data_IF_019909644910
#
_entry.id   IF_019909644910
#
_cell.length_a   1.000
_cell.length_b   1.000
_cell.length_c   1.000
_cell.angle_alpha   90.00
_cell.angle_beta   90.00
_cell.angle_gamma   90.00
#
_symmetry.space_group_name_H-M   'P 1'
#
loop_
_entity.id
_entity.type
_entity.pdbx_description
1 polymer ?
#
# COMPACT_ATOMS: atom_id res chain seq x y z
N UNK A 1 11.69 -4.22 -12.84
CA UNK A 1 10.33 -5.30 -11.99
C UNK A 1 10.59 -5.48 -11.07
N UNK A 2 9.59 -5.99 -10.19
CA UNK A 2 9.81 -6.02 -8.67
C UNK A 2 10.07 -7.51 -8.47
N UNK A 3 9.93 -8.39 -9.53
CA UNK A 3 10.41 -10.02 -9.35
C UNK A 3 9.18 -11.11 -8.90
N UNK A 4 8.07 -10.78 -8.96
CA UNK A 4 6.57 -11.43 -8.18
C UNK A 4 6.13 -12.17 -9.69
N UNK A 5 6.33 -13.44 -9.13
CA UNK A 5 5.80 -14.24 -10.75
C UNK A 5 4.61 -14.94 -10.07
N UNK A 6 4.20 -14.68 -8.83
CA UNK A 6 2.52 -15.01 -8.87
C UNK A 6 1.40 -13.69 -8.81
N UNK A 7 0.17 -13.96 -9.49
CA UNK A 7 -0.79 -13.10 -9.50
C UNK A 7 -0.67 -12.39 -8.26
N UNK A 8 -0.90 -11.08 -8.94
CA UNK A 8 -1.08 -9.69 -7.69
C UNK A 8 -2.65 -9.69 -7.50
N UNK A 9 -3.06 -9.57 -6.48
CA UNK A 9 -5.05 -9.79 -6.28
C UNK A 9 -5.04 -8.88 -5.16
N UNK A 10 -6.09 -8.24 -5.28
CA UNK A 10 -6.28 -7.36 -4.14
C UNK A 10 -6.61 -7.75 -2.97
N UNK A 11 -6.10 -7.24 -1.64
CA UNK A 11 -6.52 -7.36 -0.65
C UNK A 11 -7.53 -7.27 0.20
N UNK A 12 -8.86 -7.55 -0.80
CA UNK A 12 -9.69 -6.79 0.22
C UNK A 12 -10.62 -7.58 1.15
N UNK A 13 -10.70 -8.95 0.79
CA UNK A 13 -11.02 -9.84 2.05
C UNK A 13 -10.09 -9.72 2.90
N UNK A 14 -8.25 -9.67 3.03
CA UNK A 14 -7.91 -10.35 3.70
C UNK A 14 -7.37 -8.96 4.54
N UNK A 15 -7.31 -7.73 3.87
CA UNK A 15 -7.10 -6.51 4.49
C UNK A 15 -5.14 -6.58 3.73
N UNK A 16 -4.89 -7.43 4.65
CA UNK A 16 -3.16 -7.17 4.32
C UNK A 16 -2.41 -7.98 3.26
N UNK A 17 -2.28 -8.47 2.44
CA UNK A 17 -1.27 -9.85 2.08
C UNK A 17 0.16 -9.32 2.25
N UNK A 18 1.39 -10.38 2.27
CA UNK A 18 2.56 -9.74 2.29
C UNK A 18 3.10 -10.76 1.19
N UNK A 19 4.07 -10.40 0.30
CA UNK A 19 4.67 -10.87 -0.77
C UNK A 19 6.43 -10.93 -0.60
N UNK A 20 7.48 -11.76 -0.94
CA UNK A 20 8.50 -11.90 -0.82
C UNK A 20 8.98 -11.24 -2.35
N UNK A 21 9.89 -10.27 -2.45
CA UNK A 21 10.93 -9.96 -3.61
C UNK A 21 11.90 -10.07 -3.79
N UNK A 22 12.66 -10.06 -5.01
CA UNK A 22 13.54 -10.41 -5.50
C UNK A 22 14.38 -9.29 -6.28
N UNK A 23 14.59 -8.02 -4.99
CA UNK A 23 15.39 -7.00 -4.97
C UNK A 23 16.27 -6.42 -4.39
N UNK A 24 17.23 -5.32 -4.56
CA UNK A 24 18.28 -5.36 -3.65
C UNK A 24 17.99 -3.97 -2.48
N UNK A 25 16.85 -3.22 -3.27
CA UNK A 25 16.46 -2.52 -2.22
C UNK A 25 15.46 -3.05 -1.20
N UNK A 26 14.20 -3.97 -1.58
CA UNK A 26 13.44 -4.26 -0.85
C UNK A 26 13.06 -5.59 -0.94
N UNK A 27 12.33 -6.54 0.63
CA UNK A 27 12.39 -7.73 0.61
C UNK A 27 11.05 -8.60 1.10
N UNK A 28 10.53 -7.59 1.32
CA UNK A 28 9.13 -7.92 1.31
C UNK A 28 8.55 -6.48 0.54
N UNK A 29 7.03 -6.85 0.35
CA UNK A 29 5.93 -5.88 -0.43
C UNK A 29 4.33 -6.05 0.90
N UNK A 30 4.29 -5.24 1.38
CA UNK A 30 2.79 -5.18 2.16
C UNK A 30 1.96 -4.67 1.30
N UNK A 31 0.96 -5.32 0.76
CA UNK A 31 -0.15 -4.54 0.01
C UNK A 31 -1.57 -4.91 0.69
N UNK A 32 -2.11 -3.45 1.23
CA UNK A 32 -2.81 -3.61 2.39
C UNK A 32 -4.38 -2.48 1.52
N UNK A 33 -5.49 -2.71 1.47
CA UNK A 33 -6.42 -2.34 1.33
C UNK A 33 -7.36 -1.90 2.33
N UNK A 34 -7.65 -0.81 2.61
CA UNK A 34 -8.01 -0.19 3.91
C UNK A 34 -9.75 0.21 3.08
N UNK A 35 -10.06 -0.16 2.42
CA UNK A 35 -11.59 0.47 2.07
C UNK A 35 -12.44 -0.25 3.23
N UNK A 36 -11.94 -1.21 4.00
CA UNK A 36 -12.76 -2.13 4.85
C UNK A 36 -12.76 -2.10 5.88
N UNK A 37 -11.33 -1.36 6.57
CA UNK A 37 -11.24 -1.34 8.17
C UNK A 37 -12.21 -0.25 8.45
N UNK A 38 -12.30 0.03 9.65
CA UNK A 38 -13.14 0.88 10.32
C UNK A 38 -13.03 2.32 11.06
N UNK A 39 -11.32 2.07 11.14
CA UNK A 39 -10.50 3.43 11.18
C UNK A 39 -8.90 2.98 11.49
N UNK A 40 -8.32 4.03 11.75
CA UNK A 40 -6.92 3.74 11.77
C UNK A 40 -7.04 2.79 12.75
N UNK A 41 -7.24 2.20 14.16
CA UNK A 41 -6.97 1.11 14.57
C UNK A 41 -6.97 0.19 14.66
N UNK A 42 -8.07 -0.46 13.27
CA UNK A 42 -7.70 -1.76 12.89
C UNK A 42 -6.56 -2.00 11.95
N UNK A 43 -6.15 -0.57 11.64
CA UNK A 43 -4.58 -1.16 10.94
C UNK A 43 -3.58 -0.98 12.02
N UNK A 44 -4.05 -0.30 12.90
CA UNK A 44 -2.72 -0.41 14.16
C UNK A 44 -2.30 -2.21 14.61
N UNK A 45 -4.11 -2.60 14.56
CA UNK A 45 -4.00 -4.31 14.85
C UNK A 45 -3.19 -5.11 13.94
N UNK A 46 -3.32 -4.91 12.91
CA UNK A 46 -2.35 -5.36 11.52
C UNK A 46 -1.07 -5.66 11.68
N UNK A 47 -0.53 -4.81 13.21
CA UNK A 47 1.05 -4.35 13.02
C UNK A 47 1.69 -3.33 12.13
N UNK A 48 0.92 -2.56 11.16
CA UNK A 48 1.79 -1.37 10.46
C UNK A 48 2.96 -0.71 11.03
N UNK A 49 2.46 -0.27 12.76
CA UNK A 49 4.15 0.48 13.01
C UNK A 49 5.01 -0.24 12.81
N UNK A 50 5.04 -1.71 13.28
CA UNK A 50 6.51 -2.06 12.90
C UNK A 50 6.55 -2.68 11.84
N UNK A 51 5.64 -2.40 10.79
CA UNK A 51 6.39 -2.95 9.08
C UNK A 51 6.69 -1.78 8.57
N UNK A 52 6.15 -0.28 8.75
CA UNK A 52 7.02 0.89 8.57
C UNK A 52 8.15 0.94 8.79
N UNK A 53 8.61 0.24 9.76
CA UNK A 53 10.03 0.81 10.52
C UNK A 53 11.34 0.11 10.35
N UNK A 54 10.28 -1.34 9.70
CA UNK A 54 11.89 -1.84 8.57
C UNK A 54 11.92 -1.61 7.46
N UNK A 55 13.15 -1.00 6.96
CA UNK A 55 13.31 -0.20 5.99
C UNK A 55 13.83 -0.91 4.74
N UNK A 56 13.87 -2.62 5.01
CA UNK A 56 13.57 -3.08 3.63
C UNK A 56 11.93 -3.84 3.49
N UNK A 57 11.01 -3.03 3.81
CA UNK A 57 9.65 -3.00 3.11
C UNK A 57 9.38 -2.43 2.27
N UNK A 58 8.51 -2.71 1.11
CA UNK A 58 7.99 -1.50 0.48
C UNK A 58 6.30 -1.71 0.79
N UNK A 59 5.54 -0.62 1.52
CA UNK A 59 4.24 -0.98 1.80
C UNK A 59 3.55 0.15 0.96
N UNK A 60 2.68 -0.44 0.49
CA UNK A 60 1.41 -0.01 -0.66
C UNK A 60 0.25 0.15 0.16
N UNK A 61 -0.46 1.09 -0.13
CA UNK A 61 -2.13 1.09 0.79
C UNK A 61 -2.98 1.76 -0.12
N UNK A 62 -4.18 1.25 -0.41
CA UNK A 62 -5.08 1.69 -1.16
C UNK A 62 -6.01 2.31 -0.06
N UNK A 63 -6.82 2.98 -0.56
CA UNK A 63 -8.15 3.87 0.24
C UNK A 63 -6.98 4.62 1.21
N UNK A 64 -5.55 5.07 1.44
CA UNK A 64 -4.85 5.56 2.61
C UNK A 64 -5.55 6.72 3.32
N UNK A 65 -6.44 7.38 2.57
CA UNK A 65 -6.98 8.92 3.43
C UNK A 65 -7.69 8.23 4.60
N UNK A 66 -8.59 7.02 4.37
CA UNK A 66 -9.42 6.12 5.83
C UNK A 66 -8.21 6.18 6.69
N UNK A 67 -6.98 6.06 6.27
CA UNK A 67 -5.63 5.86 7.88
C UNK A 67 -4.38 6.71 7.76
N UNK A 68 -4.94 7.92 6.84
CA UNK A 68 -4.06 9.04 6.59
C UNK A 68 -3.11 9.20 8.15
N UNK A 69 -3.73 8.91 9.34
CA UNK A 69 -2.58 9.22 10.52
C UNK A 69 -2.01 8.75 10.74
N UNK A 70 -1.58 7.11 10.12
CA UNK A 70 -0.54 6.10 10.11
C UNK A 70 0.11 6.24 8.70
N UNK A 71 -0.30 7.08 8.09
CA UNK A 71 0.65 6.99 6.74
C UNK A 71 2.04 7.81 7.25
N UNK A 72 3.33 7.81 7.06
CA UNK A 72 4.11 8.60 7.29
C UNK A 72 4.48 9.54 6.43
N UNK A 73 4.76 10.76 6.69
CA UNK A 73 4.98 12.04 6.19
C UNK A 73 5.52 12.02 4.58
N UNK A 74 6.42 11.74 4.95
CA UNK A 74 6.97 11.28 3.38
C UNK A 74 6.87 9.86 2.52
N UNK A 75 5.46 9.95 2.41
CA UNK A 75 4.97 8.71 1.76
C UNK A 75 4.89 9.65 0.28
N UNK A 76 4.82 8.46 -0.54
CA UNK A 76 4.41 8.71 -2.11
C UNK A 76 2.81 8.84 -1.99
N UNK A 77 2.14 9.39 -2.59
CA UNK A 77 0.76 9.59 -2.84
C UNK A 77 0.50 9.17 -4.15
N UNK A 78 -0.35 8.88 -4.30
CA UNK A 78 -0.67 8.30 -6.14
C UNK A 78 -1.99 8.74 -6.16
N UNK A 79 -2.61 9.25 -6.70
CA UNK A 79 -4.21 9.51 -7.36
C UNK A 79 -4.19 9.28 -8.32
N UNK A 80 -5.40 8.31 -8.69
CA UNK A 80 -5.76 8.19 -10.06
C UNK A 80 -7.23 8.04 -10.11
N UNK A 81 -7.21 9.24 -11.05
CA UNK A 81 -8.77 9.38 -11.78
C UNK A 81 -8.76 9.11 -13.24
N UNK A 82 -10.69 8.77 -13.35
CA UNK A 82 -11.01 8.49 -14.76
C UNK A 82 -10.95 9.63 -15.26
N UNK A 83 -10.16 9.90 -16.52
CA UNK A 83 -10.29 10.78 -17.24
C UNK A 83 -10.99 10.43 -18.92
N UNK A 84 -11.63 9.46 -18.80
CA UNK A 84 -11.97 8.85 -19.96
C UNK A 84 -12.51 7.69 -19.82
N UNK A 85 -13.47 6.78 -20.92
CA UNK A 85 -13.63 5.48 -20.72
C UNK A 85 -12.53 4.57 -20.62
N UNK A 86 -11.40 4.95 -21.17
CA UNK A 86 -10.16 3.70 -20.86
C UNK A 86 -8.87 4.30 -20.94
N UNK A 87 -9.13 5.85 -20.11
CA UNK A 87 -8.00 6.57 -20.05
C UNK A 87 -7.84 6.97 -18.06
N UNK A 88 -6.69 6.78 -17.67
CA UNK A 88 -6.27 7.46 -16.26
C UNK A 88 -5.40 8.66 -16.43
N UNK A 89 -6.33 9.17 -15.41
CA UNK A 89 -4.77 10.48 -15.03
C UNK A 89 -4.09 10.07 -13.94
N UNK A 90 -3.30 10.06 -13.70
CA UNK A 90 -1.87 9.82 -12.68
C UNK A 90 -1.41 10.95 -12.02
N UNK A 91 -1.75 11.33 -10.38
CA UNK A 91 -1.13 12.41 -10.10
C UNK A 91 -0.06 11.83 -9.09
N UNK A 92 1.17 11.81 -9.05
CA UNK A 92 2.34 11.42 -8.38
C UNK A 92 2.44 12.95 -7.05
N UNK A 93 2.61 12.71 -6.28
CA UNK A 93 2.82 13.63 -4.87
C UNK A 93 3.48 13.03 -4.18
N UNK A 94 4.97 13.59 -4.10
CA UNK A 94 6.24 13.41 -3.14
C UNK A 94 6.01 14.11 -1.83
N UNK A 95 6.24 14.13 -0.60
CA UNK A 95 5.63 14.27 0.58
C UNK A 95 7.03 14.78 0.84
#
# INVERSE_FOLDING_TARGET
ALGIKKPMTSPTFVLMKCYKLKTINYKLLYHIDAYRLKDHQDLEALGIKEILKEPGNLVLIEWAERVKKLVPKNAVWIHIDHIGDKVRGVIINEG
#
